data_IF_854496844578
#
_entry.id   IF_854496844578
#
_cell.length_a   1.000
_cell.length_b   1.000
_cell.length_c   1.000
_cell.angle_alpha   90.00
_cell.angle_beta   90.00
_cell.angle_gamma   90.00
#
_symmetry.space_group_name_H-M   'P 1'
#
loop_
_entity.id
_entity.type
_entity.pdbx_description
1 polymer ?
#
# COMPACT_ATOMS: atom_id res chain seq x y z
N UNK A 1 -16.50 6.08 -3.92
CA UNK A 1 -15.67 6.69 -3.03
C UNK A 1 -14.62 5.24 -2.65
N UNK A 2 -13.51 5.44 -3.30
CA UNK A 2 -12.49 3.74 -3.37
C UNK A 2 -12.45 3.46 -1.66
N UNK A 3 -11.99 3.85 -0.76
CA UNK A 3 -11.29 3.47 0.34
C UNK A 3 -11.72 4.33 1.54
N UNK A 4 -13.09 4.72 1.44
CA UNK A 4 -13.83 5.80 2.16
C UNK A 4 -12.63 7.59 2.63
N UNK A 5 -11.39 7.38 1.73
CA UNK A 5 -11.00 8.62 1.70
C UNK A 5 -11.42 9.60 0.55
N UNK A 6 -11.25 10.78 0.31
CA UNK A 6 -11.50 11.56 -1.22
C UNK A 6 -10.41 11.33 -2.29
N UNK A 7 -10.31 11.64 -3.40
CA UNK A 7 -9.50 11.69 -4.55
C UNK A 7 -8.19 12.36 -3.94
N UNK A 8 -8.79 13.43 -3.33
CA UNK A 8 -7.74 14.55 -3.31
C UNK A 8 -6.84 14.17 -2.09
N UNK A 9 -7.15 14.02 -1.19
CA UNK A 9 -6.78 13.37 0.32
C UNK A 9 -6.14 11.71 -0.29
N UNK A 10 -6.13 11.25 -0.66
CA UNK A 10 -5.64 9.80 -1.68
C UNK A 10 -4.22 10.63 -2.61
N UNK A 11 -4.60 11.55 -3.33
CA UNK A 11 -3.18 11.94 -4.09
C UNK A 11 -2.19 12.69 -3.22
N UNK A 12 -2.49 13.31 -2.06
CA UNK A 12 -1.86 14.01 -0.91
C UNK A 12 -0.69 13.12 -0.44
N UNK A 13 -1.73 11.82 -0.14
CA UNK A 13 -0.93 10.80 0.97
C UNK A 13 -0.26 10.13 -0.49
N UNK A 14 -0.03 9.77 -1.52
CA UNK A 14 0.55 9.24 -2.29
C UNK A 14 1.79 10.37 -2.74
N UNK A 15 1.83 11.83 -2.88
CA UNK A 15 2.91 12.27 -3.08
C UNK A 15 3.49 12.70 -1.45
N UNK A 16 2.95 12.45 -0.48
CA UNK A 16 3.81 12.02 0.96
C UNK A 16 4.37 10.74 1.14
N UNK A 17 4.20 10.04 0.63
CA UNK A 17 4.92 8.56 0.77
C UNK A 17 5.95 8.58 -0.68
N UNK A 18 5.64 9.06 -1.63
CA UNK A 18 6.59 9.21 -2.43
C UNK A 18 7.60 9.94 -2.05
N UNK A 19 7.20 11.22 -1.29
CA UNK A 19 8.62 12.34 -1.02
C UNK A 19 9.31 11.11 0.21
N UNK A 20 8.80 10.42 0.69
CA UNK A 20 9.57 9.64 2.02
C UNK A 20 9.75 8.54 1.39
N UNK A 21 10.36 8.32 -0.04
CA UNK A 21 11.08 7.01 -0.36
C UNK A 21 10.31 6.15 -0.45
N UNK A 22 8.84 5.94 -0.87
CA UNK A 22 7.94 5.07 -1.36
C UNK A 22 8.26 4.77 -3.09
N UNK A 23 9.04 5.37 -4.03
CA UNK A 23 9.12 5.60 -4.91
C UNK A 23 10.56 4.61 -4.99
N UNK A 24 11.70 4.45 -3.98
CA UNK A 24 12.58 4.02 -3.67
C UNK A 24 12.71 2.54 -4.49
N UNK A 25 11.53 2.08 -3.85
CA UNK A 25 11.39 0.60 -4.57
C UNK A 25 12.39 -0.15 -5.79
N UNK A 26 13.21 -0.77 -5.18
CA UNK A 26 14.47 -1.02 -6.03
C UNK A 26 13.98 -1.52 -8.01
N UNK A 27 15.09 -0.81 -8.67
CA UNK A 27 14.95 -1.32 -10.03
C UNK A 27 14.91 -2.46 -10.16
N UNK A 28 13.74 -3.38 -10.80
CA UNK A 28 13.59 -4.39 -11.11
C UNK A 28 12.11 -4.86 -11.22
N UNK A 29 11.55 -6.04 -12.21
CA UNK A 29 10.46 -6.43 -12.53
C UNK A 29 9.64 -7.12 -11.11
N UNK A 30 10.27 -7.18 -10.19
CA UNK A 30 9.87 -7.30 -8.95
C UNK A 30 8.82 -6.44 -8.02
N UNK A 31 8.92 -5.46 -8.66
CA UNK A 31 7.57 -4.20 -8.21
C UNK A 31 7.11 -3.53 -9.45
N UNK A 32 6.73 -3.98 -10.34
CA UNK A 32 5.76 -3.52 -11.47
C UNK A 32 4.34 -3.10 -11.30
N UNK A 33 4.11 -2.61 -9.46
CA UNK A 33 2.97 -2.00 -9.25
C UNK A 33 3.20 -0.59 -9.05
N UNK A 34 2.41 0.41 -9.58
CA UNK A 34 2.12 1.45 -8.97
C UNK A 34 2.41 2.13 -7.94
N UNK A 35 3.08 3.17 -7.62
CA UNK A 35 2.99 3.82 -6.44
C UNK A 35 1.38 3.75 -5.59
N UNK A 36 0.70 4.34 -6.28
CA UNK A 36 -0.73 4.82 -6.49
C UNK A 36 -1.25 3.15 -6.12
N UNK A 37 -0.99 2.42 -6.52
CA UNK A 37 -1.68 0.85 -6.45
C UNK A 37 -1.08 0.41 -5.07
N UNK A 38 -0.02 0.13 -5.16
CA UNK A 38 0.45 0.19 -3.72
C UNK A 38 0.49 0.66 -1.78
N UNK A 39 0.27 2.17 -2.22
CA UNK A 39 -0.31 2.81 -0.98
C UNK A 39 -1.75 2.71 -1.08
N UNK A 40 -2.93 2.15 -2.15
CA UNK A 40 -4.48 1.95 -1.82
C UNK A 40 -4.24 0.39 -1.44
N UNK A 41 -3.49 -0.03 -1.75
CA UNK A 41 -3.02 -1.69 -1.06
C UNK A 41 -3.14 -1.29 0.45
N UNK A 42 -2.18 -0.80 1.11
CA UNK A 42 -1.98 -0.59 2.26
C UNK A 42 -3.23 0.26 3.04
N UNK A 43 -3.97 1.07 2.33
CA UNK A 43 -5.30 1.43 2.96
C UNK A 43 -6.37 0.82 3.07
N UNK A 44 -6.67 -0.36 1.77
CA UNK A 44 -7.35 -0.91 1.87
C UNK A 44 -7.32 -2.33 2.99
N UNK A 45 -5.89 -2.61 3.20
CA UNK A 45 -5.51 -3.36 4.11
C UNK A 45 -5.62 -2.91 5.96
N UNK A 46 -5.55 -2.11 6.43
CA UNK A 46 -5.47 -1.69 7.35
C UNK A 46 -7.15 -0.96 7.51
N UNK A 47 -7.53 -0.81 6.37
CA UNK A 47 -9.08 -0.21 6.82
C UNK A 47 -10.27 -1.14 6.83
N UNK A 48 -10.15 -2.54 6.40
CA UNK A 48 -10.52 -3.42 6.46
C UNK A 48 -10.09 -4.68 6.73
N UNK A 49 -11.32 -5.29 7.30
CA UNK A 49 -10.66 -6.54 8.37
C UNK A 49 -10.64 -7.94 7.19
N UNK A 50 -9.75 -7.66 5.85
CA UNK A 50 -9.91 -8.30 4.53
C UNK A 50 -8.05 -9.05 5.41
N UNK A 51 -8.32 -10.39 5.12
CA UNK A 51 -7.34 -11.25 5.49
C UNK A 51 -6.00 -10.57 4.01
N UNK A 52 -4.70 -10.46 3.93
CA UNK A 52 -3.75 -10.62 3.42
C UNK A 52 -3.38 -11.03 1.52
N UNK A 53 -4.47 -12.13 2.26
CA UNK A 53 -4.95 -13.05 0.87
C UNK A 53 -5.89 -12.34 0.02
N UNK A 54 -6.94 -12.10 0.94
CA UNK A 54 -7.96 -11.39 -0.05
C UNK A 54 -7.26 -10.24 -0.67
N UNK A 55 -6.92 -9.10 0.22
CA UNK A 55 -6.18 -8.25 -0.45
C UNK A 55 -5.01 -8.51 -1.91
N UNK A 56 -4.55 -9.17 -1.34
CA UNK A 56 -3.39 -9.49 -2.97
C UNK A 56 -4.25 -9.89 -4.10
N UNK A 57 -5.09 -10.47 -3.87
CA UNK A 57 -6.35 -11.14 -4.95
C UNK A 57 -7.34 -9.71 -5.45
N UNK A 58 -7.24 -8.50 -4.98
CA UNK A 58 -8.15 -7.53 -5.26
C UNK A 58 -6.94 -6.76 -6.36
N UNK A 59 -6.02 -6.56 -5.75
CA UNK A 59 -4.49 -5.97 -6.39
C UNK A 59 -4.16 -6.67 -7.73
N UNK A 60 -4.57 -8.60 -7.78
CA UNK A 60 -4.18 -8.84 -9.10
C UNK A 60 -2.86 -9.37 -8.68
N UNK A 61 -2.25 -9.23 -7.25
CA UNK A 61 -0.52 -9.94 -7.10
C UNK A 61 -0.54 -10.70 -6.16
N UNK A 62 0.24 -11.38 -6.21
CA UNK A 62 0.64 -12.41 -5.00
C UNK A 62 0.76 -12.08 -3.60
N UNK A 63 0.27 -12.93 -2.61
CA UNK A 63 0.35 -12.91 -1.24
C UNK A 63 1.67 -12.36 -0.54
N UNK A 64 2.59 -13.06 -0.90
CA UNK A 64 4.24 -12.04 -0.96
C UNK A 64 4.72 -10.87 -1.19
N UNK A 65 3.89 -10.52 -2.63
CA UNK A 65 4.13 -9.22 -2.88
C UNK A 65 3.52 -8.20 -2.43
N UNK A 66 2.39 -8.84 -1.75
CA UNK A 66 1.17 -7.67 -1.00
C UNK A 66 2.20 -7.43 0.49
N UNK A 67 2.69 -8.62 0.84
CA UNK A 67 3.47 -8.56 2.17
C UNK A 67 4.50 -7.32 2.16
N UNK A 68 5.30 -8.23 1.19
CA UNK A 68 6.68 -6.42 0.97
C UNK A 68 5.81 -5.09 0.77
N UNK A 69 4.90 -5.00 -0.18
CA UNK A 69 4.21 -3.75 0.11
C UNK A 69 3.93 -2.88 1.41
N UNK A 70 3.15 -4.02 2.15
CA UNK A 70 2.90 -3.78 3.60
C UNK A 70 3.94 -2.82 4.02
N UNK A 71 5.22 -4.23 4.47
CA UNK A 71 6.21 -3.99 4.91
C UNK A 71 7.21 -2.65 4.63
N UNK A 72 7.11 -2.37 3.49
CA UNK A 72 8.03 -1.38 3.08
C UNK A 72 7.22 -0.11 3.04
N UNK A 73 5.43 -0.24 3.33
CA UNK A 73 5.20 1.75 2.91
C UNK A 73 4.15 1.73 4.19
N UNK A 74 4.13 0.51 5.16
CA UNK A 74 3.27 1.00 6.12
C UNK A 74 4.36 1.48 7.45
N UNK A 75 5.90 1.52 7.53
CA UNK A 75 6.37 2.76 8.28
C UNK A 75 6.43 3.98 8.00
N UNK A 76 6.35 4.15 5.98
CA UNK A 76 6.60 5.33 5.37
C UNK A 76 4.96 6.36 5.88
N UNK A 77 3.64 5.37 6.32
CA UNK A 77 2.77 5.76 6.76
C UNK A 77 2.47 6.22 7.63
N UNK A 78 3.28 5.70 8.66
CA UNK A 78 3.57 6.10 10.27
C UNK A 78 2.52 5.27 10.60
N UNK A 79 1.63 4.41 9.93
CA UNK A 79 1.26 2.91 10.72
C UNK A 79 1.75 2.45 11.60
N UNK A 80 2.02 2.97 13.03
CA UNK A 80 2.34 1.96 14.04
C UNK A 80 1.69 0.20 13.56
N UNK A 81 2.35 -0.78 13.27
CA UNK A 81 1.79 -1.85 13.38
C UNK A 81 1.09 -2.29 14.53
N UNK A 82 -0.42 -2.20 14.72
CA UNK A 82 -1.17 -2.73 15.59
C UNK A 82 -0.87 -4.10 15.74
N UNK A 83 0.00 -4.27 16.62
CA UNK A 83 -0.17 -6.10 17.24
C UNK A 83 -0.65 -6.21 18.00
N UNK A 84 -1.87 -6.98 17.00
CA UNK A 84 -2.83 -8.08 17.08
C UNK A 84 -2.30 -9.35 18.01
#
# INVERSE_FOLDING_TARGET
>A
MFTGLSVRVFRTLVRVVARRGGEQTGCGRRWGVPLADRVLLVAVCYRTDLTLRQVALLFGISKSAAGRVVEHLAPLLALAPVTR
#
